data_IF_308546579524
#
_entry.id   IF_308546579524
#
_cell.length_a   1.000
_cell.length_b   1.000
_cell.length_c   1.000
_cell.angle_alpha   90.00
_cell.angle_beta   90.00
_cell.angle_gamma   90.00
#
_symmetry.space_group_name_H-M   'P 1'
#
loop_
_entity.id
_entity.type
_entity.pdbx_description
1 polymer ?
#
# COMPACT_ATOMS: atom_id res chain seq x y z
N UNK A 1 -70.21 64.29 -45.50
CA UNK A 1 -70.67 62.71 -45.07
C UNK A 1 -68.53 62.35 -45.40
N UNK A 2 -68.27 61.66 -44.07
CA UNK A 2 -66.78 61.48 -43.45
C UNK A 2 -67.37 60.06 -42.72
N UNK A 3 -66.95 58.82 -43.24
CA UNK A 3 -67.35 57.73 -42.26
C UNK A 3 -66.37 57.56 -41.26
N UNK A 4 -66.70 57.08 -40.13
CA UNK A 4 -65.90 57.00 -39.41
C UNK A 4 -65.87 55.34 -39.12
N UNK A 5 -64.14 55.04 -38.87
CA UNK A 5 -63.65 53.60 -39.53
C UNK A 5 -63.55 53.37 -37.54
N UNK A 6 -64.57 52.71 -36.82
CA UNK A 6 -63.86 51.80 -35.75
C UNK A 6 -62.99 50.86 -35.57
N UNK A 7 -62.09 50.98 -35.28
CA UNK A 7 -60.89 49.73 -35.03
C UNK A 7 -61.22 48.97 -34.06
N UNK A 8 -61.65 47.77 -33.97
CA UNK A 8 -62.07 47.06 -32.87
C UNK A 8 -60.70 46.22 -32.40
N UNK A 9 -59.92 46.19 -31.97
CA UNK A 9 -58.86 45.68 -31.43
C UNK A 9 -58.97 44.94 -30.53
N UNK A 10 -59.22 43.49 -31.13
CA UNK A 10 -59.19 42.15 -30.43
C UNK A 10 -57.87 42.30 -29.71
N UNK A 11 -57.80 42.04 -28.51
CA UNK A 11 -56.51 41.39 -27.68
C UNK A 11 -56.36 39.98 -27.27
N UNK A 12 -55.94 39.28 -28.34
CA UNK A 12 -55.83 37.98 -27.67
C UNK A 12 -54.91 37.74 -26.90
N UNK A 13 -55.33 37.73 -25.08
CA UNK A 13 -54.58 37.64 -24.19
C UNK A 13 -54.96 35.97 -24.11
N UNK A 14 -53.81 34.82 -24.73
CA UNK A 14 -53.35 33.46 -24.33
C UNK A 14 -52.79 33.55 -23.00
N UNK A 15 -53.86 33.40 -22.03
CA UNK A 15 -53.25 33.12 -20.59
C UNK A 15 -52.43 31.88 -20.93
N UNK A 16 -51.03 31.77 -20.54
CA UNK A 16 -50.29 30.68 -20.36
C UNK A 16 -50.84 30.25 -19.08
N UNK A 17 -52.00 29.35 -18.68
CA UNK A 17 -51.63 28.81 -16.96
C UNK A 17 -50.80 28.49 -16.69
N UNK A 18 -49.84 28.82 -16.17
CA UNK A 18 -48.65 28.32 -15.23
C UNK A 18 -49.40 27.83 -14.29
N UNK A 19 -49.78 25.98 -14.39
CA UNK A 19 -49.93 25.62 -13.49
C UNK A 19 -49.59 25.93 -12.04
N UNK A 20 -50.28 26.39 -10.96
CA UNK A 20 -49.61 26.36 -10.04
C UNK A 20 -49.14 25.22 -9.35
N UNK A 21 -48.12 25.57 -8.61
CA UNK A 21 -46.44 24.13 -7.82
C UNK A 21 -48.18 23.26 -7.09
N UNK A 22 -48.19 22.01 -7.62
CA UNK A 22 -48.94 21.46 -6.49
C UNK A 22 -48.49 21.03 -5.34
N UNK A 23 -49.03 20.98 -4.44
CA UNK A 23 -48.51 20.88 -2.46
C UNK A 23 -48.12 19.42 -2.80
N UNK A 24 -47.24 19.26 -2.15
CA UNK A 24 -46.60 18.33 -2.24
C UNK A 24 -47.45 16.86 -1.17
N UNK A 25 -46.90 15.66 -1.00
CA UNK A 25 -47.22 14.98 -0.28
C UNK A 25 -48.67 13.85 -1.01
N UNK A 26 -49.06 14.34 -2.18
CA UNK A 26 -49.95 13.54 -2.83
C UNK A 26 -50.26 12.53 -3.26
N UNK A 27 -51.15 11.63 -2.56
CA UNK A 27 -51.43 10.35 -3.10
C UNK A 27 -52.74 10.13 -3.86
N UNK A 28 -52.47 9.06 -5.00
CA UNK A 28 -53.83 8.87 -6.06
C UNK A 28 -55.22 7.79 -5.50
N UNK A 29 -56.41 7.56 -6.06
CA UNK A 29 -56.80 6.17 -5.44
C UNK A 29 -56.86 5.46 -5.35
N UNK A 30 -55.62 5.03 -5.55
CA UNK A 30 -54.79 3.77 -5.37
C UNK A 30 -54.40 4.00 -3.68
N UNK A 31 -54.07 5.41 -3.18
CA UNK A 31 -53.63 5.51 -2.53
C UNK A 31 -51.53 5.25 -2.53
N UNK A 32 -51.26 4.95 -3.87
CA UNK A 32 -49.76 5.55 -4.19
C UNK A 32 -49.48 6.82 -4.21
N UNK A 33 -48.02 7.62 -4.26
CA UNK A 33 -47.51 8.76 -4.03
C UNK A 33 -47.38 8.99 -5.49
N UNK A 34 -47.54 10.37 -5.57
CA UNK A 34 -47.45 10.76 -6.89
C UNK A 34 -46.89 12.27 -6.99
N UNK A 35 -45.87 12.90 -7.44
CA UNK A 35 -45.47 14.28 -7.69
C UNK A 35 -44.28 14.62 -6.60
N UNK A 36 -44.74 15.90 -6.80
CA UNK A 36 -43.38 16.39 -5.30
C UNK A 36 -43.99 15.58 -3.97
N UNK A 37 -42.93 15.50 -3.45
CA UNK A 37 -42.84 14.49 -1.89
C UNK A 37 -41.76 14.99 -0.97
N UNK A 38 -42.50 15.46 0.32
CA UNK A 38 -41.37 15.82 1.71
C UNK A 38 -41.59 15.04 2.63
N UNK A 39 -40.61 14.04 3.28
CA UNK A 39 -41.08 13.76 4.63
C UNK A 39 -40.22 14.35 5.37
N UNK A 40 -41.00 14.78 6.89
CA UNK A 40 -40.84 15.48 8.03
C UNK A 40 -40.66 14.65 9.24
N UNK A 41 -39.24 15.05 9.81
CA UNK A 41 -39.75 13.77 11.36
C UNK A 41 -39.12 15.09 12.54
N UNK A 42 -40.05 15.22 13.19
CA UNK A 42 -40.05 16.04 14.40
C UNK A 42 -39.96 17.65 13.84
N UNK A 43 -40.29 18.11 12.70
CA UNK A 43 -40.42 19.41 12.52
C UNK A 43 -38.98 19.56 11.66
N UNK A 44 -38.37 18.68 11.65
CA UNK A 44 -37.18 18.46 10.36
C UNK A 44 -37.49 17.54 8.90
N UNK A 45 -37.18 18.29 7.93
CA UNK A 45 -37.33 17.77 6.26
C UNK A 45 -36.26 16.72 6.64
N UNK A 46 -36.48 15.33 5.77
CA UNK A 46 -35.08 14.28 6.05
C UNK A 46 -35.32 14.11 4.46
N UNK A 47 -36.25 14.34 3.96
CA UNK A 47 -35.99 14.14 2.36
C UNK A 47 -37.22 14.72 1.20
N UNK A 48 -36.69 15.26 0.28
CA UNK A 48 -37.59 16.08 -1.03
C UNK A 48 -37.52 15.24 -2.23
N UNK A 49 -38.46 14.85 -2.80
CA UNK A 49 -38.11 14.42 -4.25
C UNK A 49 -39.43 14.06 -4.68
N UNK A 50 -39.01 13.35 -5.89
CA UNK A 50 -40.61 12.66 -7.04
C UNK A 50 -41.15 11.63 -6.75
N UNK A 51 -42.50 11.43 -7.16
CA UNK A 51 -42.74 9.85 -7.00
C UNK A 51 -43.72 9.71 -7.76
N UNK A 52 -43.66 8.83 -8.81
CA UNK A 52 -44.95 8.27 -9.97
C UNK A 52 -45.38 7.04 -9.00
N UNK A 53 -46.51 6.84 -9.10
CA UNK A 53 -46.81 5.36 -8.84
C UNK A 53 -45.83 4.67 -7.61
N UNK A 54 -45.89 5.29 -6.29
CA UNK A 54 -44.94 4.61 -5.16
C UNK A 54 -43.36 4.73 -5.80
N UNK A 55 -43.25 4.73 -6.79
CA UNK A 55 -41.65 4.64 -8.01
C UNK A 55 -40.90 6.41 -7.71
N UNK A 56 -39.56 5.77 -7.35
CA UNK A 56 -39.32 7.36 -7.02
C UNK A 56 -38.45 7.58 -8.36
N UNK A 57 -38.75 9.04 -8.79
CA UNK A 57 -38.24 9.30 -10.00
C UNK A 57 -37.41 10.88 -10.26
N UNK A 58 -36.33 11.01 -10.77
CA UNK A 58 -35.26 11.83 -10.77
C UNK A 58 -34.84 12.53 -9.68
N UNK A 59 -34.52 13.76 -9.10
CA UNK A 59 -33.60 13.84 -8.46
C UNK A 59 -34.56 13.62 -6.64
N UNK A 60 -33.74 12.95 -5.79
CA UNK A 60 -33.87 13.35 -4.32
C UNK A 60 -32.90 14.10 -3.44
N UNK A 61 -33.36 14.54 -2.74
CA UNK A 61 -32.52 15.36 -1.45
C UNK A 61 -32.42 14.64 -0.43
N UNK A 62 -31.71 14.53 0.18
CA UNK A 62 -31.53 14.04 1.76
C UNK A 62 -31.04 14.72 2.89
N UNK A 63 -31.10 15.07 3.94
CA UNK A 63 -30.84 16.11 5.17
C UNK A 63 -30.46 15.21 6.16
N UNK A 64 -29.36 16.08 6.68
CA UNK A 64 -29.12 15.76 7.96
C UNK A 64 -29.94 16.11 9.08
N UNK A 65 -30.13 16.11 10.91
CA UNK A 65 -30.81 16.38 11.48
C UNK A 65 -31.03 17.93 11.83
N UNK A 66 -29.38 18.57 11.43
CA UNK A 66 -29.46 20.15 11.58
C UNK A 66 -30.20 20.95 10.08
N UNK A 67 -30.60 19.78 9.04
CA UNK A 67 -30.98 20.44 7.70
C UNK A 67 -29.78 20.90 6.80
N UNK A 68 -28.61 20.19 7.26
CA UNK A 68 -27.53 20.34 6.06
C UNK A 68 -27.84 19.17 5.21
N UNK A 69 -27.15 19.38 3.97
CA UNK A 69 -27.55 18.14 2.41
C UNK A 69 -26.52 17.18 3.12
N UNK A 70 -26.95 16.09 2.89
CA UNK A 70 -26.31 14.62 3.29
C UNK A 70 -26.08 13.95 2.08
N UNK A 71 -27.39 14.27 0.95
CA UNK A 71 -26.93 13.13 -0.06
C UNK A 71 -28.02 13.38 -1.05
N UNK A 72 -27.17 13.45 -2.28
CA UNK A 72 -28.76 13.76 -3.72
C UNK A 72 -28.40 12.33 -4.19
N UNK A 73 -29.67 12.04 -4.72
CA UNK A 73 -29.73 10.59 -5.51
C UNK A 73 -30.77 10.76 -6.74
N UNK A 74 -29.96 10.01 -7.46
CA UNK A 74 -30.94 10.92 -9.06
C UNK A 74 -31.91 9.20 -9.40
N UNK A 75 -32.58 8.58 -9.71
CA UNK A 75 -33.42 7.67 -9.94
C UNK A 75 -33.72 8.00 -10.90
N UNK A 76 -33.37 6.88 -11.88
CA UNK A 76 -32.96 6.50 -13.75
C UNK A 76 -33.49 5.47 -13.75
N UNK A 77 -34.61 4.64 -14.68
CA UNK A 77 -34.94 3.82 -15.32
C UNK A 77 -36.15 3.14 -13.92
N UNK A 78 -36.51 3.51 -13.68
CA UNK A 78 -37.98 3.21 -12.56
C UNK A 78 -36.98 2.82 -11.37
N UNK A 79 -36.14 3.64 -10.61
CA UNK A 79 -35.05 3.14 -9.68
C UNK A 79 -34.27 1.86 -9.78
N UNK A 80 -33.81 1.06 -10.70
CA UNK A 80 -32.97 0.31 -11.31
C UNK A 80 -31.46 0.67 -11.18
N UNK A 81 -30.88 2.13 -12.02
CA UNK A 81 -30.30 2.68 -11.75
C UNK A 81 -30.41 4.15 -10.87
N UNK A 82 -29.36 4.12 -9.55
CA UNK A 82 -29.49 5.35 -9.05
C UNK A 82 -27.98 6.04 -9.10
N UNK A 83 -27.74 7.18 -9.21
CA UNK A 83 -26.56 8.13 -9.34
C UNK A 83 -26.64 8.49 -7.68
N UNK A 84 -25.20 8.49 -7.14
CA UNK A 84 -25.64 8.95 -5.73
C UNK A 84 -24.32 9.54 -5.16
N UNK A 85 -24.31 11.03 -4.92
CA UNK A 85 -23.71 11.98 -4.50
C UNK A 85 -24.06 11.90 -2.70
N UNK A 86 -22.93 11.98 -2.16
CA UNK A 86 -22.77 11.67 -0.72
C UNK A 86 -21.84 13.11 -0.50
N UNK A 87 -22.35 14.09 0.94
CA UNK A 87 -21.42 15.19 1.48
C UNK A 87 -20.96 14.93 2.56
N UNK A 88 -20.09 15.90 3.03
CA UNK A 88 -19.13 15.68 4.25
C UNK A 88 -20.67 16.84 5.18
N UNK A 89 -20.22 17.25 6.40
CA UNK A 89 -20.93 17.89 6.62
C UNK A 89 -20.61 19.72 7.05
N UNK A 90 -19.74 19.54 6.28
CA UNK A 90 -19.30 20.90 5.58
C UNK A 90 -19.80 21.56 4.11
N UNK A 91 -20.72 20.29 3.60
CA UNK A 91 -20.92 20.67 2.24
C UNK A 91 -20.09 20.22 1.10
N UNK A 92 -18.91 19.45 1.36
CA UNK A 92 -18.14 19.18 0.31
C UNK A 92 -18.57 18.11 0.06
N UNK A 93 -18.11 17.14 -1.31
CA UNK A 93 -18.86 15.79 -1.55
C UNK A 93 -17.93 15.19 -1.12
N UNK A 94 -18.57 14.16 -0.67
CA UNK A 94 -17.67 12.75 0.43
C UNK A 94 -17.61 11.78 -0.51
N UNK A 95 -18.63 10.86 -1.28
CA UNK A 95 -18.45 10.04 -2.58
C UNK A 95 -19.32 10.38 -3.34
N UNK A 96 -18.97 9.71 -4.83
CA UNK A 96 -20.23 9.46 -5.63
C UNK A 96 -20.13 8.30 -6.35
N UNK A 97 -20.92 7.76 -7.03
CA UNK A 97 -20.98 6.54 -7.77
C UNK A 97 -22.57 6.26 -8.10
N UNK A 98 -22.20 4.87 -8.67
CA UNK A 98 -23.86 4.50 -8.93
C UNK A 98 -24.37 3.36 -8.35
N UNK A 99 -25.28 3.03 -8.00
CA UNK A 99 -26.14 1.46 -7.78
C UNK A 99 -27.41 0.98 -8.49
N UNK A 100 -26.61 -0.06 -9.16
CA UNK A 100 -27.59 -0.81 -10.10
C UNK A 100 -28.42 -1.81 -9.12
N UNK A 101 -29.50 -2.23 -9.19
CA UNK A 101 -30.30 -3.14 -8.27
C UNK A 101 -30.28 -2.81 -6.66
N UNK A 102 -29.54 -1.69 -6.60
CA UNK A 102 -29.26 -1.29 -4.95
C UNK A 102 -27.86 -1.36 -4.81
N UNK A 103 -27.26 -2.06 -5.44
CA UNK A 103 -26.04 -2.84 -5.25
C UNK A 103 -24.80 -1.76 -5.53
N UNK A 104 -23.52 -1.37 -4.99
CA UNK A 104 -22.68 -0.51 -5.73
C UNK A 104 -22.52 -1.56 -7.13
N UNK A 105 -21.87 -0.11 -8.26
CA UNK A 105 -21.37 -0.99 -9.72
C UNK A 105 -20.42 0.64 -10.55
N UNK A 106 -19.79 0.19 -11.33
CA UNK A 106 -19.45 1.19 -11.83
C UNK A 106 -18.22 1.67 -10.81
N UNK A 107 -17.53 2.81 -10.99
CA UNK A 107 -16.69 3.76 -10.43
C UNK A 107 -17.42 4.49 -9.16
N UNK A 108 -16.41 4.21 -8.23
CA UNK A 108 -16.84 4.72 -7.00
C UNK A 108 -15.61 5.99 -6.74
N UNK A 109 -15.82 7.48 -6.41
CA UNK A 109 -15.33 8.25 -6.13
C UNK A 109 -15.28 8.95 -4.38
N UNK A 110 -14.18 9.07 -3.97
CA UNK A 110 -14.34 9.38 -2.23
C UNK A 110 -13.17 10.62 -2.16
N UNK A 111 -13.57 11.70 -1.32
CA UNK A 111 -12.34 12.44 -1.02
C UNK A 111 -13.17 13.10 0.37
N UNK A 112 -12.13 13.64 0.65
CA UNK A 112 -11.85 13.95 2.34
C UNK A 112 -12.59 15.25 2.65
N UNK A 113 -12.61 15.48 3.77
CA UNK A 113 -13.58 17.13 4.30
C UNK A 113 -13.03 18.47 3.30
N UNK A 114 -11.43 18.12 3.03
CA UNK A 114 -10.73 19.43 2.39
C UNK A 114 -10.83 19.89 0.45
N UNK A 115 -11.99 18.84 0.37
CA UNK A 115 -12.49 18.20 -1.31
C UNK A 115 -10.80 17.29 -1.95
N UNK A 116 -10.23 16.89 -1.14
CA UNK A 116 -8.81 15.88 -1.89
C UNK A 116 -9.50 14.63 -2.41
N UNK A 117 -9.24 14.06 -3.31
CA UNK A 117 -9.68 12.90 -4.01
C UNK A 117 -8.43 11.66 -3.01
N UNK A 118 -9.48 10.75 -2.43
CA UNK A 118 -8.32 9.77 -1.19
C UNK A 118 -8.54 8.74 -1.87
N UNK A 119 -10.08 8.21 -3.07
CA UNK A 119 -9.78 6.63 -3.39
C UNK A 119 -10.64 6.54 -4.26
N UNK A 120 -10.41 5.87 -5.60
CA UNK A 120 -11.50 5.41 -6.71
C UNK A 120 -11.14 4.03 -6.59
N UNK A 121 -12.72 3.02 -6.79
CA UNK A 121 -13.22 2.17 -6.49
C UNK A 121 -14.27 1.39 -7.22
N UNK A 122 -13.45 0.74 -7.76
CA UNK A 122 -14.47 0.14 -9.11
C UNK A 122 -15.10 -1.32 -8.52
N UNK A 123 -16.39 -1.22 -8.93
CA UNK A 123 -17.96 -2.20 -8.48
C UNK A 123 -18.30 -3.25 -9.73
N UNK A 124 -18.65 -4.24 -9.72
CA UNK A 124 -19.76 -4.88 -10.75
C UNK A 124 -20.31 -5.73 -9.66
N UNK A 125 -21.84 -4.89 -10.09
CA UNK A 125 -22.93 -6.01 -8.95
C UNK A 125 -22.50 -6.29 -7.33
N UNK A 126 -22.20 -4.91 -6.62
CA UNK A 126 -21.69 -4.66 -5.20
C UNK A 126 -20.26 -5.75 -5.27
N UNK A 127 -19.72 -6.10 -5.99
CA UNK A 127 -18.27 -6.93 -5.69
C UNK A 127 -16.90 -5.70 -6.31
N UNK A 128 -16.34 -5.61 -5.49
CA UNK A 128 -14.31 -5.44 -6.15
C UNK A 128 -14.06 -5.74 -7.27
N UNK A 129 -14.24 -5.16 -8.25
CA UNK A 129 -13.88 -5.37 -9.54
C UNK A 129 -13.51 -4.96 -10.65
N UNK A 130 -12.46 -4.52 -11.04
CA UNK A 130 -11.10 -3.49 -11.89
C UNK A 130 -10.83 -2.91 -11.08
N UNK A 131 -9.81 -1.74 -11.21
CA UNK A 131 -8.67 -0.87 -10.60
C UNK A 131 -8.96 0.04 -9.41
N UNK A 132 -8.50 -0.28 -8.57
CA UNK A 132 -8.41 0.11 -7.27
C UNK A 132 -7.79 1.24 -7.25
N UNK A 133 -7.73 2.74 -6.78
CA UNK A 133 -6.77 3.83 -6.59
C UNK A 133 -6.99 4.06 -5.11
N UNK A 134 -5.52 4.61 -4.50
CA UNK A 134 -5.39 5.23 -3.22
C UNK A 134 -4.69 6.69 -3.22
N UNK A 135 -4.92 7.87 -2.91
CA UNK A 135 -4.40 8.76 -2.64
C UNK A 135 -3.81 9.31 -1.68
N UNK A 136 -2.98 9.97 -1.22
CA UNK A 136 -2.51 10.83 -0.31
C UNK A 136 -3.55 11.91 -0.12
N UNK A 137 -4.21 11.94 1.34
CA UNK A 137 -5.28 12.93 1.43
C UNK A 137 -4.25 14.80 1.58
N UNK A 138 -3.11 14.51 1.63
CA UNK A 138 -2.55 15.66 1.98
C UNK A 138 -2.07 16.21 0.40
N UNK A 139 -1.06 15.13 -0.01
CA UNK A 139 -0.12 15.79 -1.71
C UNK A 139 -1.69 15.03 -2.29
N UNK A 140 -2.07 14.84 -2.69
CA UNK A 140 -2.88 14.04 -3.44
C UNK A 140 -2.13 12.61 -4.55
N UNK A 141 -0.49 12.71 -4.05
CA UNK A 141 0.20 11.64 -5.11
C UNK A 141 -1.13 10.48 -5.11
N UNK A 142 -0.79 9.49 -5.84
CA UNK A 142 -1.39 8.13 -6.06
C UNK A 142 -0.41 7.13 -4.99
N UNK A 143 -0.82 6.73 -3.90
CA UNK A 143 -0.14 5.60 -2.94
C UNK A 143 -0.23 4.15 -3.30
N UNK A 144 -0.77 3.74 -4.02
CA UNK A 144 -2.08 2.29 -4.26
C UNK A 144 -2.30 2.30 -5.48
N UNK A 145 -2.19 1.01 -6.67
CA UNK A 145 -2.97 0.72 -7.62
C UNK A 145 -3.15 -0.68 -7.23
N UNK A 146 -4.19 -1.08 -7.43
CA UNK A 146 -4.93 -2.33 -6.88
C UNK A 146 -5.62 -2.65 -7.57
N UNK A 147 -5.32 -3.86 -8.31
CA UNK A 147 -6.68 -5.02 -9.28
C UNK A 147 -7.40 -6.08 -8.51
N UNK A 148 -8.55 -5.68 -8.66
CA UNK A 148 -9.81 -6.35 -8.24
C UNK A 148 -10.57 -7.29 -9.58
N UNK A 149 -10.78 -8.76 -9.10
CA UNK A 149 -11.72 -9.15 -9.51
C UNK A 149 -12.69 -9.90 -8.59
N UNK A 150 -14.11 -10.03 -8.45
CA UNK A 150 -14.89 -10.66 -7.82
C UNK A 150 -13.88 -10.76 -5.97
N UNK A 151 -14.01 -9.56 -5.76
CA UNK A 151 -13.24 -8.98 -4.55
C UNK A 151 -11.83 -9.41 -4.06
N UNK A 152 -11.56 -10.39 -5.02
CA UNK A 152 -9.92 -10.75 -4.49
C UNK A 152 -9.08 -9.99 -5.70
N UNK A 153 -7.86 -9.92 -5.35
CA UNK A 153 -6.98 -9.01 -6.04
C UNK A 153 -6.40 -10.20 -6.85
N UNK A 154 -6.65 -9.65 -7.99
CA UNK A 154 -6.26 -10.50 -9.71
C UNK A 154 -5.54 -9.65 -10.78
N UNK A 155 -4.54 -9.75 -10.94
CA UNK A 155 -3.55 -8.69 -12.04
C UNK A 155 -2.41 -8.19 -10.96
N UNK A 156 -2.05 -7.49 -11.64
CA UNK A 156 -0.78 -6.19 -11.24
C UNK A 156 -1.52 -5.17 -9.70
N UNK A 157 -0.26 -5.29 -8.94
CA UNK A 157 -0.58 -4.23 -7.96
C UNK A 157 0.66 -3.45 -8.10
N UNK A 158 0.55 -2.10 -7.89
CA UNK A 158 1.75 -1.55 -7.20
C UNK A 158 1.12 -0.64 -6.03
N UNK A 159 2.65 -0.18 -5.98
CA UNK A 159 2.55 1.09 -4.67
C UNK A 159 3.69 1.65 -5.10
N UNK A 160 3.52 3.09 -4.46
CA UNK A 160 4.39 4.42 -4.89
C UNK A 160 4.43 5.12 -3.35
N UNK A 161 5.65 5.65 -4.10
CA UNK A 161 6.62 6.54 -3.44
C UNK A 161 5.63 7.96 -3.01
N UNK A 162 5.95 8.44 -1.89
CA UNK A 162 5.45 9.98 -1.73
C UNK A 162 5.91 11.45 -2.90
N UNK A 163 6.81 10.73 -3.80
CA UNK A 163 7.55 11.38 -4.63
C UNK A 163 6.48 11.06 -6.17
N UNK A 164 5.43 9.99 -6.43
CA UNK A 164 4.40 9.37 -7.43
C UNK A 164 5.53 8.75 -8.06
N UNK A 165 7.01 7.76 -7.51
CA UNK A 165 7.46 6.54 -7.87
C UNK A 165 7.21 5.52 -7.65
N UNK A 166 7.00 4.26 -8.46
CA UNK A 166 6.91 2.59 -7.90
C UNK A 166 7.51 2.57 -7.02
N UNK A 167 6.98 2.08 -5.65
CA UNK A 167 8.06 1.39 -4.37
C UNK A 167 7.80 -0.02 -4.79
N UNK A 168 6.69 -0.95 -5.33
CA UNK A 168 6.86 -2.02 -5.67
C UNK A 168 5.58 -2.47 -6.57
N UNK A 169 5.86 -3.29 -7.27
CA UNK A 169 5.36 -3.87 -8.57
C UNK A 169 4.92 -5.60 -7.76
N UNK A 170 3.64 -5.94 -7.60
CA UNK A 170 3.26 -7.34 -7.21
C UNK A 170 2.24 -8.14 -8.16
N UNK A 171 2.50 -9.18 -8.62
CA UNK A 171 1.49 -9.75 -9.75
C UNK A 171 0.35 -10.51 -8.55
N UNK A 172 -1.21 -10.55 -8.44
CA UNK A 172 -1.80 -11.71 -7.61
C UNK A 172 -2.93 -12.39 -8.81
N UNK A 173 -2.90 -13.58 -8.30
CA UNK A 173 -4.00 -14.72 -8.55
C UNK A 173 -4.86 -14.45 -8.03
N UNK A 174 -6.45 -14.94 -7.83
CA UNK A 174 -6.92 -15.17 -7.02
C UNK A 174 -6.93 -14.61 -5.24
N UNK A 175 -6.32 -13.65 -4.80
CA UNK A 175 -5.67 -13.15 -3.64
C UNK A 175 -4.47 -13.24 -3.23
N UNK A 176 -4.06 -14.06 -4.10
CA UNK A 176 -2.34 -14.52 -3.94
C UNK A 176 -1.39 -13.93 -4.71
N UNK A 177 0.05 -13.82 -4.38
CA UNK A 177 1.34 -13.48 -4.83
C UNK A 177 1.28 -14.37 -5.45
N UNK A 178 1.31 -14.05 -7.06
CA UNK A 178 1.91 -15.11 -8.23
C UNK A 178 2.75 -14.54 -9.23
N UNK A 179 3.76 -14.86 -9.54
CA UNK A 179 5.06 -14.50 -10.87
C UNK A 179 5.76 -13.28 -9.78
N UNK A 180 6.07 -12.75 -10.72
CA UNK A 180 7.37 -11.34 -10.58
C UNK A 180 6.85 -10.65 -9.55
N UNK A 181 7.61 -10.33 -8.29
CA UNK A 181 7.62 -9.03 -7.60
C UNK A 181 8.86 -8.65 -7.58
N UNK A 182 8.86 -6.84 -7.58
CA UNK A 182 9.40 -6.20 -7.76
C UNK A 182 9.82 -4.95 -6.77
N UNK A 183 10.76 -4.77 -5.94
CA UNK A 183 10.54 -3.21 -5.06
C UNK A 183 11.79 -2.62 -5.49
N UNK A 184 11.27 -1.49 -5.39
CA UNK A 184 12.48 -0.18 -6.00
C UNK A 184 13.32 0.46 -4.80
N UNK A 185 14.31 1.17 -5.22
CA UNK A 185 14.42 2.56 -3.80
C UNK A 185 13.89 3.77 -4.79
N UNK A 186 13.86 4.35 -3.64
CA UNK A 186 13.19 5.80 -3.91
C UNK A 186 13.88 6.65 -4.81
N UNK A 187 14.72 6.44 -5.44
CA UNK A 187 15.37 7.18 -6.92
C UNK A 187 14.96 6.24 -7.98
N UNK A 188 14.64 5.03 -7.33
CA UNK A 188 14.02 4.71 -9.16
C UNK A 188 14.56 3.08 -9.38
N UNK A 189 15.56 3.10 -8.93
CA UNK A 189 16.79 1.64 -9.13
C UNK A 189 15.99 0.22 -8.66
N UNK A 190 16.34 -0.51 -9.01
CA UNK A 190 15.80 -2.30 -8.29
C UNK A 190 16.34 -1.84 -7.29
N UNK A 191 15.41 -2.20 -6.00
CA UNK A 191 15.93 -3.05 -4.91
C UNK A 191 15.88 -4.44 -4.47
N UNK A 192 15.21 -4.94 -4.39
CA UNK A 192 14.74 -6.58 -4.78
C UNK A 192 13.77 -7.11 -5.81
N UNK A 193 13.86 -8.13 -6.22
CA UNK A 193 13.36 -8.60 -7.52
C UNK A 193 13.46 -10.61 -6.97
N UNK A 194 12.30 -11.20 -7.28
CA UNK A 194 11.93 -12.51 -7.21
C UNK A 194 10.61 -12.59 -7.83
N UNK A 195 10.48 -13.78 -7.42
CA UNK A 195 9.19 -15.16 -7.76
C UNK A 195 8.36 -15.19 -6.25
N UNK A 196 6.87 -15.19 -6.89
CA UNK A 196 6.08 -15.78 -5.62
C UNK A 196 5.39 -16.62 -6.58
N UNK A 197 4.57 -17.76 -5.32
CA UNK A 197 4.22 -18.89 -5.47
C UNK A 197 3.19 -18.91 -4.55
N UNK A 198 1.75 -18.52 -4.84
CA UNK A 198 0.78 -18.82 -3.53
C UNK A 198 1.26 -18.17 -2.39
N UNK A 199 1.51 -17.20 -2.91
CA UNK A 199 2.48 -16.04 -1.31
C UNK A 199 3.75 -16.65 -0.96
N UNK A 200 4.61 -17.58 -1.43
CA UNK A 200 5.44 -18.57 -0.85
C UNK A 200 6.67 -17.73 -2.19
N UNK A 201 8.01 -17.22 -1.54
CA UNK A 201 9.22 -16.93 -2.13
C UNK A 201 9.34 -18.29 -2.93
N UNK A 202 9.73 -17.92 -4.31
CA UNK A 202 10.74 -19.19 -5.27
C UNK A 202 11.53 -18.88 -5.63
N UNK A 203 12.49 -19.46 -5.50
CA UNK A 203 13.94 -19.95 -6.86
C UNK A 203 14.75 -18.62 -6.35
N UNK A 204 15.11 -17.33 -7.13
CA UNK A 204 16.55 -16.58 -7.10
C UNK A 204 15.40 -15.22 -6.17
N UNK A 205 15.90 -14.93 -5.25
CA UNK A 205 15.91 -13.46 -5.07
C UNK A 205 16.78 -12.72 -4.73
N UNK A 206 17.11 -11.47 -5.76
CA UNK A 206 18.15 -10.54 -6.39
C UNK A 206 18.21 -9.40 -5.40
N UNK A 207 18.54 -9.16 -4.84
CA UNK A 207 18.78 -8.07 -3.78
C UNK A 207 19.89 -7.06 -4.30
N UNK A 208 19.71 -5.15 -4.36
CA UNK A 208 20.51 -4.56 -4.79
C UNK A 208 21.01 -3.16 -4.05
N UNK A 209 22.19 -2.28 -4.24
CA UNK A 209 21.93 -1.36 -3.77
C UNK A 209 21.59 -0.06 -4.22
N UNK A 210 21.58 1.27 -3.69
CA UNK A 210 21.11 2.47 -4.51
C UNK A 210 22.32 2.32 -5.38
N UNK A 211 23.55 1.95 -5.43
CA UNK A 211 24.02 2.02 -7.21
C UNK A 211 23.48 0.87 -8.19
N UNK A 212 22.72 0.57 -7.68
CA UNK A 212 22.01 -0.66 -8.52
C UNK A 212 23.00 -1.87 -8.89
N UNK A 213 24.04 -2.23 -7.43
CA UNK A 213 24.83 -3.14 -7.82
C UNK A 213 24.53 -4.08 -6.89
N UNK A 214 24.26 -5.53 -7.61
CA UNK A 214 23.87 -6.93 -7.00
C UNK A 214 24.46 -7.34 -6.13
N UNK A 215 24.23 -7.50 -4.74
CA UNK A 215 24.63 -7.61 -3.56
C UNK A 215 24.40 -8.54 -2.77
N UNK A 216 23.23 -8.82 -2.85
CA UNK A 216 22.49 -10.18 -2.08
C UNK A 216 22.00 -11.30 -3.28
N UNK A 217 22.19 -12.71 -3.51
CA UNK A 217 21.25 -13.68 -4.09
C UNK A 217 20.91 -14.54 -2.65
N UNK A 218 19.42 -14.35 -3.03
CA UNK A 218 18.59 -15.62 -1.61
C UNK A 218 17.79 -16.91 -2.55
N UNK A 219 18.38 -17.78 -2.43
CA UNK A 219 17.64 -18.87 -3.09
C UNK A 219 16.46 -19.68 -2.22
N UNK A 220 15.11 -19.60 -2.62
CA UNK A 220 14.10 -20.03 -1.73
C UNK A 220 13.50 -21.40 -1.95
N UNK A 221 13.53 -21.90 -1.39
CA UNK A 221 12.25 -23.16 -1.47
C UNK A 221 10.64 -23.21 -0.80
N UNK A 222 9.70 -22.08 -1.50
CA UNK A 222 8.45 -21.85 -0.55
C UNK A 222 8.97 -21.35 0.42
N UNK A 223 9.62 -19.84 0.51
CA UNK A 223 9.83 -19.22 1.16
C UNK A 223 11.01 -19.91 2.25
N UNK A 224 11.17 -21.12 2.33
CA UNK A 224 12.50 -21.43 3.23
C UNK A 224 13.60 -21.13 2.35
N UNK A 225 14.45 -20.47 3.04
CA UNK A 225 15.93 -20.00 2.56
C UNK A 225 16.91 -21.48 2.64
N UNK A 226 17.21 -21.31 0.96
CA UNK A 226 18.18 -22.84 0.83
C UNK A 226 19.38 -21.96 1.09
N UNK A 227 19.56 -21.34 0.75
CA UNK A 227 21.47 -20.54 0.38
C UNK A 227 21.31 -19.31 0.30
N UNK A 228 22.66 -18.59 0.72
CA UNK A 228 22.74 -16.96 0.50
C UNK A 228 23.94 -16.94 -0.03
N UNK A 229 24.57 -16.23 -1.32
CA UNK A 229 25.41 -15.64 -1.58
C UNK A 229 25.03 -14.06 -1.78
N UNK A 230 26.48 -14.02 -1.82
CA UNK A 230 26.66 -12.50 -1.20
C UNK A 230 27.69 -12.02 -2.64
N UNK A 231 27.43 -10.20 -2.87
CA UNK A 231 28.75 -10.16 -3.55
C UNK A 231 29.09 -8.82 -3.12
N UNK A 232 30.46 -8.72 -3.16
CA UNK A 232 31.80 -7.86 -3.12
C UNK A 232 32.31 -7.53 -4.20
N UNK A 233 32.84 -6.54 -4.16
CA UNK A 233 33.67 -6.01 -5.53
C UNK A 233 35.11 -5.18 -5.09
N UNK A 234 35.86 -5.74 -5.97
CA UNK A 234 37.27 -5.28 -5.90
C UNK A 234 37.53 -4.50 -7.26
N UNK A 235 37.33 -3.02 -6.78
CA UNK A 235 37.34 -1.91 -8.31
C UNK A 235 36.11 -2.50 -9.20
N UNK A 236 36.72 -2.51 -9.91
CA UNK A 236 35.47 -3.34 -11.23
C UNK A 236 34.86 -4.78 -11.08
N UNK A 237 35.63 -5.42 -10.28
CA UNK A 237 35.47 -6.91 -10.46
C UNK A 237 34.37 -7.36 -9.61
N UNK A 238 33.06 -8.20 -9.48
CA UNK A 238 32.62 -9.16 -8.92
C UNK A 238 33.05 -10.19 -7.93
N UNK A 239 33.01 -10.39 -6.93
CA UNK A 239 33.21 -11.58 -6.12
C UNK A 239 31.62 -11.80 -5.67
N UNK A 240 31.26 -12.86 -6.34
CA UNK A 240 29.89 -13.86 -5.79
C UNK A 240 30.73 -14.96 -4.57
N UNK A 241 30.75 -15.02 -2.99
CA UNK A 241 30.97 -16.03 -2.06
C UNK A 241 29.33 -16.45 -1.93
N UNK A 242 29.41 -17.76 -1.41
CA UNK A 242 28.20 -18.73 -0.55
C UNK A 242 28.37 -18.10 1.31
N UNK A 243 27.79 -17.48 1.57
CA UNK A 243 27.63 -17.10 2.57
C UNK A 243 28.38 -17.99 4.05
N UNK A 244 27.83 -19.26 4.13
CA UNK A 244 28.54 -20.75 4.62
C UNK A 244 29.91 -20.75 4.65
N UNK A 245 30.30 -20.03 3.20
CA UNK A 245 32.06 -20.09 3.47
C UNK A 245 32.68 -19.20 3.75
N UNK A 246 31.87 -18.25 4.14
CA UNK A 246 32.56 -17.14 4.78
C UNK A 246 33.01 -17.68 6.67
N UNK A 247 34.00 -17.38 6.45
CA UNK A 247 34.72 -17.39 8.45
C UNK A 247 34.45 -16.86 8.93
N UNK A 248 34.89 -14.62 8.70
CA UNK A 248 34.52 -13.99 9.10
C UNK A 248 35.13 -12.91 8.13
N UNK A 249 34.51 -11.60 8.33
CA UNK A 249 35.56 -9.92 7.67
C UNK A 249 36.73 -9.14 8.94
N UNK A 250 37.81 -9.08 8.23
CA UNK A 250 38.29 -8.07 8.96
C UNK A 250 38.65 -6.66 8.44
N UNK A 251 38.16 -5.69 9.17
CA UNK A 251 37.99 -4.09 8.57
C UNK A 251 39.03 -3.51 8.84
N UNK A 252 39.77 -2.91 8.16
CA UNK A 252 41.47 -2.47 8.25
C UNK A 252 40.78 -0.86 7.32
N UNK A 253 40.71 -0.42 8.09
CA UNK A 253 40.59 1.66 7.21
C UNK A 253 39.45 1.58 5.67
N UNK A 254 39.99 1.58 5.25
CA UNK A 254 39.06 1.31 3.77
C UNK A 254 38.88 -0.03 3.12
N UNK A 255 39.76 -1.12 3.83
CA UNK A 255 39.84 -2.07 3.35
C UNK A 255 39.13 -3.31 4.06
N UNK A 256 37.96 -4.33 3.27
CA UNK A 256 37.54 -5.38 3.82
C UNK A 256 38.19 -6.59 3.07
N UNK A 257 38.88 -7.32 4.52
CA UNK A 257 39.66 -8.55 4.33
C UNK A 257 38.42 -9.88 4.63
N UNK A 258 38.31 -10.36 3.95
CA UNK A 258 37.25 -11.83 3.72
C UNK A 258 38.11 -13.15 4.24
N UNK A 259 37.75 -13.77 5.24
CA UNK A 259 38.79 -14.93 5.42
C UNK A 259 37.42 -15.92 5.04
N UNK A 260 37.90 -17.29 4.00
CA UNK A 260 36.78 -18.31 3.90
C UNK A 260 37.08 -19.11 4.95
N UNK A 261 36.16 -20.50 5.60
CA UNK A 261 36.56 -21.54 6.29
C UNK A 261 37.44 -22.60 5.86
N UNK A 262 37.73 -22.24 4.69
CA UNK A 262 38.95 -22.95 3.87
C UNK A 262 40.22 -22.35 4.15
N UNK A 263 40.24 -21.21 4.70
CA UNK A 263 41.55 -20.72 4.95
C UNK A 263 41.79 -19.59 3.83
N UNK A 264 41.02 -19.43 2.94
CA UNK A 264 41.29 -18.84 1.56
C UNK A 264 41.70 -17.14 2.04
N UNK A 265 41.68 -15.90 1.87
CA UNK A 265 41.70 -14.84 2.23
C UNK A 265 41.60 -13.81 0.66
N UNK A 266 40.73 -13.01 0.71
CA UNK A 266 40.35 -12.16 -0.28
C UNK A 266 40.41 -10.59 0.20
N UNK A 267 40.66 -9.51 -0.30
CA UNK A 267 40.56 -8.62 -0.27
C UNK A 267 39.91 -7.72 -1.14
N UNK A 268 38.59 -6.98 -0.70
CA UNK A 268 37.68 -5.75 -1.31
C UNK A 268 37.77 -4.26 -1.23
N UNK A 269 37.33 -3.69 -1.56
CA UNK A 269 37.07 -2.48 -2.05
C UNK A 269 35.97 -1.71 -0.59
N UNK A 270 34.81 -2.91 -0.92
CA UNK A 270 33.65 -2.59 -0.39
C UNK A 270 34.00 -2.15 1.21
N UNK A 271 33.49 -1.26 1.65
CA UNK A 271 33.76 -0.70 3.26
C UNK A 271 33.06 -1.14 4.20
N UNK A 272 33.49 -1.08 5.08
CA UNK A 272 32.41 -1.91 6.61
C UNK A 272 31.20 -1.56 6.61
N UNK A 273 30.70 -0.49 6.37
CA UNK A 273 28.82 -0.43 6.21
C UNK A 273 29.01 -0.86 5.32
N UNK A 274 29.07 -1.06 3.90
CA UNK A 274 28.38 -1.73 2.61
C UNK A 274 28.58 -3.09 3.42
N UNK A 275 29.41 -3.78 3.92
CA UNK A 275 29.66 -5.45 4.16
C UNK A 275 28.87 -5.67 5.23
N UNK A 276 29.11 -4.22 6.17
CA UNK A 276 27.76 -4.89 7.51
C UNK A 276 26.34 -4.96 7.15
N UNK A 277 25.96 -4.06 6.09
CA UNK A 277 24.77 -4.04 5.80
C UNK A 277 23.96 -4.92 4.83
N UNK A 278 24.66 -5.62 4.23
CA UNK A 278 24.25 -6.75 2.92
C UNK A 278 24.74 -8.37 3.75
N UNK A 279 25.67 -8.35 4.44
CA UNK A 279 26.13 -9.73 4.99
C UNK A 279 25.24 -9.83 6.23
N UNK A 280 24.14 -11.04 6.33
CA UNK A 280 23.62 -11.27 7.97
C UNK A 280 24.36 -11.70 9.00
N UNK A 281 24.76 -10.69 9.36
CA UNK A 281 25.79 -10.47 10.80
C UNK A 281 25.59 -11.65 11.94
N UNK A 282 23.85 -11.95 12.10
CA UNK A 282 23.43 -12.48 12.93
C UNK A 282 24.63 -13.79 13.25
N UNK A 283 24.95 -14.41 12.45
CA UNK A 283 25.66 -15.50 12.13
C UNK A 283 27.32 -15.45 12.11
N UNK A 284 27.83 -13.99 12.26
CA UNK A 284 29.32 -13.51 12.11
C UNK A 284 29.78 -12.37 13.13
N UNK A 285 30.82 -12.79 14.05
CA UNK A 285 31.72 -11.50 14.32
C UNK A 285 32.49 -10.59 13.72
N UNK A 286 32.24 -9.60 14.27
CA UNK A 286 32.24 -8.76 13.24
C UNK A 286 34.01 -8.77 13.79
N UNK A 287 35.25 -8.81 13.24
CA UNK A 287 36.55 -8.77 13.55
C UNK A 287 37.39 -7.41 13.53
N UNK A 288 37.69 -6.67 14.10
CA UNK A 288 38.60 -5.27 13.62
C UNK A 288 39.63 -5.51 14.11
N UNK A 289 40.91 -4.98 13.68
CA UNK A 289 42.44 -5.20 13.89
C UNK A 289 42.43 -5.01 15.53
N UNK A 290 41.69 -4.80 16.09
CA UNK A 290 41.27 -4.25 17.85
C UNK A 290 40.88 -6.11 18.55
N UNK A 291 40.00 -6.46 17.55
CA UNK A 291 39.69 -7.81 17.90
C UNK A 291 40.55 -8.92 17.01
N UNK A 292 41.85 -8.48 16.61
CA UNK A 292 42.24 -9.44 15.83
C UNK A 292 43.10 -10.75 16.56
N UNK A 293 42.89 -10.68 17.58
CA UNK A 293 43.74 -11.77 18.89
C UNK A 293 42.47 -13.26 19.10
N UNK A 294 40.97 -13.00 18.19
CA UNK A 294 40.21 -14.15 18.66
C UNK A 294 40.54 -15.22 17.78
N UNK A 295 40.99 -15.19 16.46
CA UNK A 295 40.60 -16.23 15.73
C UNK A 295 42.11 -17.36 15.56
N UNK A 296 43.44 -16.65 15.51
CA UNK A 296 44.69 -17.27 15.60
C UNK A 296 44.58 -17.95 16.68
N UNK A 297 43.92 -17.41 17.79
CA UNK A 297 43.39 -18.06 19.65
C UNK A 297 42.78 -19.67 19.01
N UNK A 298 41.92 -19.96 18.60
CA UNK A 298 41.10 -21.01 18.49
C UNK A 298 42.29 -22.72 18.77
N UNK A 299 42.35 -22.94 19.62
CA UNK A 299 43.19 -23.75 19.93
C UNK A 299 42.85 -25.27 19.50
N UNK A 300 41.65 -25.45 20.54
CA UNK A 300 40.55 -26.30 20.41
C UNK A 300 39.21 -26.36 20.48
N UNK A 301 38.61 -26.89 20.46
CA UNK A 301 36.61 -27.31 21.05
C UNK A 301 36.08 -28.14 21.33
N UNK A 302 35.51 -28.14 21.84
CA UNK A 302 34.89 -29.54 22.63
C UNK A 302 32.87 -29.74 22.46
N UNK A 303 32.49 -30.49 22.19
CA UNK A 303 30.89 -30.61 22.18
C UNK A 303 30.41 -30.98 23.48
N UNK A 304 29.67 -29.84 23.80
CA UNK A 304 28.64 -30.43 25.47
C UNK A 304 27.65 -31.02 25.14
N UNK A 305 27.08 -30.71 24.16
CA UNK A 305 25.73 -31.41 23.76
C UNK A 305 25.61 -31.43 22.44
N UNK A 306 24.57 -32.32 21.35
CA UNK A 306 24.00 -31.73 20.02
C UNK A 306 24.21 -30.64 19.80
N UNK A 307 23.94 -29.65 20.52
CA UNK A 307 23.44 -28.01 19.86
C UNK A 307 24.57 -27.13 20.22
N UNK A 308 25.33 -27.47 20.90
CA UNK A 308 26.26 -26.80 22.11
C UNK A 308 27.91 -26.99 21.92
N UNK A 309 28.65 -26.43 21.36
CA UNK A 309 29.86 -26.52 21.65
C UNK A 309 30.79 -25.50 22.31
N UNK A 310 31.52 -25.81 22.75
CA UNK A 310 32.48 -24.91 23.53
C UNK A 310 34.01 -25.05 22.71
N UNK A 311 34.37 -23.55 23.03
CA UNK A 311 35.63 -23.41 21.90
C UNK A 311 36.70 -22.50 22.84
N UNK A 312 37.98 -23.53 22.76
CA UNK A 312 39.50 -22.73 23.76
C UNK A 312 40.10 -22.06 22.83
N UNK A 313 40.65 -20.69 23.63
CA UNK A 313 41.20 -20.07 23.06
C UNK A 313 43.15 -19.83 23.57
N UNK A 314 44.13 -19.67 22.95
CA UNK A 314 45.39 -19.50 22.97
C UNK A 314 45.87 -18.14 21.89
N UNK A 315 45.96 -16.90 23.10
CA UNK A 315 46.64 -15.82 22.16
C UNK A 315 47.80 -15.73 21.74
N UNK A 316 48.39 -15.04 20.31
CA UNK A 316 49.50 -14.73 20.06
C UNK A 316 49.59 -13.49 19.93
N UNK A 317 50.35 -12.83 20.62
CA UNK A 317 50.78 -11.40 20.56
C UNK A 317 51.32 -10.84 19.10
N UNK A 318 50.94 -9.59 18.56
CA UNK A 318 50.91 -8.52 19.37
C UNK A 318 50.17 -7.80 19.86
N UNK A 319 48.67 -8.58 19.91
CA UNK A 319 47.46 -7.97 20.32
C UNK A 319 47.42 -8.72 22.02
N UNK A 320 47.05 -7.92 23.01
CA UNK A 320 46.22 -8.42 23.66
C UNK A 320 44.98 -8.23 23.84
N UNK A 321 44.70 -9.69 24.95
CA UNK A 321 42.71 -9.56 24.91
C UNK A 321 42.01 -9.00 26.04
N UNK A 322 41.50 -7.47 25.86
CA UNK A 322 40.69 -7.60 27.25
C UNK A 322 39.72 -8.38 27.32
N UNK A 323 40.05 -9.57 28.51
CA UNK A 323 38.79 -9.20 29.22
C UNK A 323 38.94 -8.49 30.70
N UNK A 324 38.24 -7.86 31.68
CA UNK A 324 38.42 -7.82 32.54
C UNK A 324 37.28 -7.74 33.47
N UNK A 325 36.84 -8.89 34.46
CA UNK A 325 35.74 -9.28 35.38
C UNK A 325 35.22 -10.51 34.96
N UNK A 326 35.13 -11.22 35.63
CA UNK A 326 35.20 -13.18 35.51
C UNK A 326 33.76 -13.33 35.19
N UNK A 327 33.19 -14.52 33.97
CA UNK A 327 32.53 -15.06 33.71
C UNK A 327 31.97 -14.02 32.45
N UNK A 328 32.35 -14.92 30.69
CA UNK A 328 32.09 -14.94 29.55
C UNK A 328 31.42 -16.07 29.24
N UNK A 329 30.29 -16.18 30.20
CA UNK A 329 28.93 -17.44 29.43
C UNK A 329 29.04 -16.66 28.55
N UNK A 330 29.19 -18.11 27.62
CA UNK A 330 28.41 -17.33 26.25
C UNK A 330 27.12 -17.25 26.05
N UNK A 331 26.96 -16.16 26.25
CA UNK A 331 25.25 -15.97 26.23
C UNK A 331 24.60 -15.75 24.69
N UNK A 332 24.24 -16.59 24.16
CA UNK A 332 23.11 -16.28 23.74
C UNK A 332 22.08 -14.93 23.54
N UNK A 333 22.67 -13.59 22.96
CA UNK A 333 21.70 -12.40 23.42
C UNK A 333 22.72 -11.83 23.99
N UNK A 334 23.07 -10.61 24.01
CA UNK A 334 22.95 -9.28 24.53
C UNK A 334 23.16 -8.46 24.10
N UNK A 335 21.44 -8.02 24.49
CA UNK A 335 20.52 -7.20 23.98
C UNK A 335 20.55 -5.72 25.11
N UNK A 336 19.37 -4.45 24.68
CA UNK A 336 17.90 -4.98 24.43
C UNK A 336 16.95 -4.46 22.61
N UNK A 337 15.65 -4.50 23.37
CA UNK A 337 15.26 -3.83 22.52
C UNK A 337 15.10 -2.25 23.10
N UNK A 338 15.59 -1.31 22.43
CA UNK A 338 14.89 0.09 22.02
C UNK A 338 14.11 0.04 20.58
N UNK A 339 12.90 -0.10 20.65
CA UNK A 339 11.92 0.46 19.59
C UNK A 339 12.50 1.76 19.12
N UNK A 340 12.76 2.37 17.99
CA UNK A 340 12.34 3.53 17.53
C UNK A 340 11.64 4.26 18.44
N UNK A 341 11.83 5.26 19.34
CA UNK A 341 10.42 6.54 19.52
C UNK A 341 10.67 6.81 17.98
N UNK A 342 9.17 7.56 17.73
CA UNK A 342 8.91 8.59 16.73
C UNK A 342 9.24 9.43 17.58
N UNK A 343 9.95 10.48 16.33
CA UNK A 343 10.24 11.94 16.17
C UNK A 343 10.14 12.18 15.00
#
# INVERSE_FOLDING_TARGET
MKKGTLILVMAFFSAVLMAQPQAPNRIDSQGKKQGEWRKFKDGVLLYEGRFKDDVPIGEFKYYHPNGSLKSISVFIQGAHEVKTTIFHPNGQKASEGRFLDQLKDGEWNYWNENGGLISVENYAKGKKNGVWKVFSAQTGILLEELNYKNELLDGVSKTFYTDGKPCTVDHFIMGKRYGEAISYFIDGVVSIKGEYKDNLRIGEWEYYDQGGRLRKIVHYDRSHEISTYLFFYNRSQQIKLNQEAIAYFLFQGNKTVIYTVKGEIMTITDDAEIVTYWADFFNFVPVSPKIHAAHQAVKSYVTVDEETIEVFLQPQLPYPVYSKGDEAEMVKMLFPRELPKLE
#
